data_IF_591806273696
#
_entry.id   IF_591806273696
#
_cell.length_a   1.000
_cell.length_b   1.000
_cell.length_c   1.000
_cell.angle_alpha   90.00
_cell.angle_beta   90.00
_cell.angle_gamma   90.00
#
_symmetry.space_group_name_H-M   'P 1'
#
loop_
_entity.id
_entity.type
_entity.pdbx_description
1 polymer ?
#
# COMPACT_ATOMS: atom_id res chain seq x y z
N UNK A 1 9.53 -25.87 4.69
CA UNK A 1 9.27 -24.99 5.71
C UNK A 1 9.53 -24.77 7.15
N UNK A 2 10.24 -24.03 7.28
CA UNK A 2 10.98 -23.07 8.49
C UNK A 2 9.97 -22.52 9.55
N UNK A 3 9.48 -23.13 10.63
CA UNK A 3 8.49 -22.06 11.23
C UNK A 3 9.42 -20.66 12.16
N UNK A 4 10.43 -21.00 12.38
CA UNK A 4 11.18 -19.85 12.76
C UNK A 4 11.46 -18.77 11.84
N UNK A 5 11.02 -18.54 10.80
CA UNK A 5 11.79 -17.50 9.67
C UNK A 5 10.61 -16.86 9.43
N UNK A 6 9.20 -16.60 10.22
CA UNK A 6 8.37 -15.64 10.37
C UNK A 6 8.78 -14.54 11.05
N UNK A 7 9.27 -13.02 10.57
CA UNK A 7 9.71 -12.29 11.25
C UNK A 7 8.49 -11.68 12.04
N UNK A 8 9.16 -11.98 13.56
CA UNK A 8 7.85 -11.47 14.78
C UNK A 8 7.69 -10.33 14.19
N UNK A 9 6.06 -10.38 14.74
CA UNK A 9 5.41 -9.12 14.34
C UNK A 9 6.17 -8.27 15.28
N UNK A 10 6.51 -6.91 15.00
CA UNK A 10 7.41 -5.62 15.72
C UNK A 10 6.47 -5.75 16.98
N UNK A 11 7.12 -6.09 18.48
CA UNK A 11 6.59 -5.33 19.55
C UNK A 11 5.58 -3.77 19.77
N UNK A 12 6.02 -2.96 18.65
CA UNK A 12 5.33 -1.48 18.27
C UNK A 12 4.06 -2.17 17.60
N UNK A 13 3.67 -2.81 16.46
CA UNK A 13 2.51 -3.29 16.15
C UNK A 13 1.72 -4.33 17.20
N UNK A 14 2.61 -5.05 17.91
CA UNK A 14 1.53 -5.39 19.30
C UNK A 14 1.02 -4.59 20.05
N UNK A 15 1.83 -3.50 20.12
CA UNK A 15 1.41 -2.27 21.21
C UNK A 15 -0.14 -1.67 20.25
N UNK A 16 0.11 -1.39 19.41
CA UNK A 16 -1.06 -1.03 18.21
C UNK A 16 -2.25 -1.79 18.62
N UNK A 17 -2.25 -3.41 18.41
CA UNK A 17 -3.57 -3.88 18.50
C UNK A 17 -3.98 -4.06 19.77
N UNK A 18 -3.46 -3.87 20.61
CA UNK A 18 -3.77 -3.97 22.19
C UNK A 18 -4.60 -2.53 22.48
N UNK A 19 -4.28 -1.27 22.05
CA UNK A 19 -4.86 -0.38 22.07
C UNK A 19 -6.15 0.34 21.33
N UNK A 20 -6.05 -1.18 19.80
CA UNK A 20 -7.47 -0.79 19.08
C UNK A 20 -8.38 -1.01 19.22
N UNK A 21 -9.95 -0.26 19.16
CA UNK A 21 -10.99 -1.00 18.80
C UNK A 21 -10.91 -2.27 18.51
N UNK A 22 -10.47 -2.48 17.61
CA UNK A 22 -10.49 -4.19 17.22
C UNK A 22 -9.65 -5.00 17.68
N UNK A 23 -9.16 -4.98 18.76
CA UNK A 23 -7.80 -5.72 19.73
C UNK A 23 -8.22 -7.15 19.66
N UNK A 24 -9.53 -7.92 20.18
CA UNK A 24 -10.01 -9.16 19.54
C UNK A 24 -9.93 -9.63 18.47
N UNK A 25 -9.88 -9.04 17.61
CA UNK A 25 -10.01 -9.49 16.34
C UNK A 25 -8.73 -9.40 15.65
N UNK A 26 -7.77 -8.58 16.06
CA UNK A 26 -6.26 -8.19 15.82
C UNK A 26 -5.65 -9.35 16.14
N UNK A 27 -5.73 -9.84 17.60
CA UNK A 27 -5.03 -10.29 18.17
C UNK A 27 -5.39 -12.18 18.02
N UNK A 28 -6.03 -12.57 17.49
CA UNK A 28 -6.83 -13.77 16.37
C UNK A 28 -6.10 -13.60 15.15
N UNK A 29 -5.58 -13.11 14.71
CA UNK A 29 -4.95 -12.84 13.22
C UNK A 29 -3.74 -12.86 13.41
N UNK A 30 -2.95 -14.09 12.24
CA UNK A 30 -1.30 -13.49 12.18
C UNK A 30 -1.47 -12.44 10.65
N UNK A 31 -0.47 -11.88 10.95
CA UNK A 31 0.09 -10.63 10.18
C UNK A 31 1.46 -11.19 9.58
N UNK A 32 1.95 -11.08 8.64
CA UNK A 32 2.96 -11.41 7.88
C UNK A 32 3.50 -9.74 6.87
N UNK A 33 4.44 -9.39 6.89
CA UNK A 33 4.66 -8.45 6.21
C UNK A 33 4.60 -8.73 4.57
N UNK A 34 4.51 -7.57 3.35
CA UNK A 34 4.55 -8.41 2.06
C UNK A 34 5.86 -9.28 2.08
N UNK A 35 5.87 -9.77 1.19
CA UNK A 35 6.82 -10.24 0.42
C UNK A 35 7.64 -9.77 -1.10
N UNK A 36 8.68 -10.19 -0.96
CA UNK A 36 9.21 -9.38 -2.44
C UNK A 36 8.61 -10.41 -3.65
N UNK A 37 8.19 -11.20 -3.21
CA UNK A 37 7.42 -12.12 -4.91
C UNK A 37 6.08 -11.66 -4.67
N UNK A 38 5.42 -11.25 -3.68
CA UNK A 38 4.14 -10.54 -3.67
C UNK A 38 4.44 -9.04 -4.60
N UNK A 39 5.37 -8.42 -3.82
CA UNK A 39 6.12 -7.29 -4.69
C UNK A 39 6.02 -7.20 -5.72
N UNK A 40 6.72 -8.07 -6.50
CA UNK A 40 6.61 -8.59 -7.96
C UNK A 40 6.14 -8.59 -8.50
N UNK A 41 4.68 -9.38 -8.08
CA UNK A 41 3.51 -9.87 -8.69
C UNK A 41 2.94 -8.39 -8.72
N UNK A 42 2.74 -7.52 -7.96
CA UNK A 42 1.98 -5.96 -7.96
C UNK A 42 2.40 -5.23 -9.12
N UNK A 43 3.76 -5.75 -9.33
CA UNK A 43 4.68 -4.87 -10.63
C UNK A 43 4.93 -5.04 -11.77
N UNK A 44 3.74 -6.56 -12.29
CA UNK A 44 3.66 -6.94 -13.16
C UNK A 44 2.61 -6.05 -14.02
N UNK A 45 3.14 -6.38 -15.46
CA UNK A 45 2.72 -4.99 -16.33
C UNK A 45 0.88 -5.61 -16.59
N UNK A 46 0.05 -4.68 -16.41
CA UNK A 46 -1.50 -4.46 -15.98
C UNK A 46 -2.39 -4.94 -17.11
N UNK A 47 -1.20 -4.51 -18.53
CA UNK A 47 -1.90 -4.61 -20.32
C UNK A 47 -1.48 -6.14 -19.98
N UNK A 48 -0.19 -7.22 -20.00
CA UNK A 48 0.01 -8.06 -19.94
C UNK A 48 -0.93 -9.20 -19.41
N UNK A 49 -1.06 -8.67 -18.15
CA UNK A 49 -1.77 -9.71 -16.52
C UNK A 49 -2.78 -8.71 -16.05
N UNK A 50 -3.74 -8.65 -16.68
CA UNK A 50 -4.93 -7.58 -16.20
C UNK A 50 -5.50 -8.43 -14.77
N UNK A 51 -5.47 -9.81 -14.69
CA UNK A 51 -5.86 -10.35 -13.04
C UNK A 51 -4.96 -9.58 -11.85
N UNK A 52 -4.06 -8.86 -12.27
CA UNK A 52 -2.99 -8.32 -11.06
C UNK A 52 -3.74 -7.39 -10.67
N UNK A 53 -4.92 -6.78 -11.24
CA UNK A 53 -5.54 -5.54 -10.66
C UNK A 53 -6.16 -6.43 -9.51
N UNK A 54 -6.97 -7.47 -10.00
CA UNK A 54 -7.55 -7.99 -8.66
C UNK A 54 -6.84 -9.45 -7.91
N UNK A 55 -5.34 -8.95 -7.84
CA UNK A 55 -4.54 -10.10 -7.20
C UNK A 55 -4.27 -8.57 -5.86
N UNK A 56 -3.88 -7.62 -6.38
CA UNK A 56 -3.37 -6.75 -5.73
C UNK A 56 -4.64 -6.11 -4.82
N UNK A 57 -6.02 -5.88 -5.38
CA UNK A 57 -7.32 -5.46 -4.54
C UNK A 57 -6.97 -6.85 -3.40
N UNK A 58 -7.23 -7.88 -3.65
CA UNK A 58 -7.21 -9.04 -2.53
C UNK A 58 -6.06 -8.80 -1.47
N UNK A 59 -4.80 -8.81 -1.61
CA UNK A 59 -3.55 -8.61 -1.08
C UNK A 59 -3.59 -7.49 -0.13
N UNK A 60 -4.59 -6.17 -0.50
CA UNK A 60 -4.06 -4.78 0.42
C UNK A 60 -5.61 -5.02 1.06
N UNK A 61 -6.69 -5.72 0.80
CA UNK A 61 -8.20 -5.78 1.57
C UNK A 61 -7.79 -6.20 3.06
N UNK A 62 -7.63 -5.54 3.97
CA UNK A 62 -7.67 -6.22 5.20
C UNK A 62 -5.71 -6.08 5.73
N UNK A 63 -4.59 -5.67 4.90
CA UNK A 63 -3.62 -5.42 4.98
C UNK A 63 -3.72 -4.11 6.02
N UNK A 64 -2.20 -4.11 6.95
CA UNK A 64 -2.02 -3.04 7.66
C UNK A 64 -1.01 -2.27 7.34
N UNK A 65 -1.02 -0.64 7.42
CA UNK A 65 -0.05 0.12 6.65
C UNK A 65 0.51 0.97 8.34
N UNK A 66 1.76 0.55 8.29
CA UNK A 66 2.46 1.24 9.84
C UNK A 66 3.23 2.33 9.59
N UNK A 67 3.09 3.54 9.97
CA UNK A 67 3.74 4.54 9.93
C UNK A 67 5.11 4.66 11.21
N UNK A 68 6.28 4.28 11.26
CA UNK A 68 6.97 4.23 11.80
C UNK A 68 7.66 4.88 12.81
N UNK A 69 6.83 6.54 11.79
CA UNK A 69 7.70 7.69 12.36
C UNK A 69 7.08 8.07 13.42
N UNK A 70 5.63 7.77 13.45
CA UNK A 70 4.61 8.02 14.47
C UNK A 70 3.70 7.36 15.49
N UNK A 71 3.83 5.70 15.45
CA UNK A 71 3.20 4.58 15.56
C UNK A 71 1.91 4.74 15.40
N UNK A 72 1.47 5.61 14.43
CA UNK A 72 0.30 5.36 13.64
C UNK A 72 -0.21 4.63 12.48
N UNK A 73 -0.97 3.66 12.75
CA UNK A 73 -1.23 2.64 11.78
C UNK A 73 -3.13 2.43 11.34
N UNK A 74 -3.06 2.54 9.66
CA UNK A 74 -4.58 2.06 8.85
C UNK A 74 -4.58 0.61 8.61
N UNK A 75 -5.80 0.15 9.09
CA UNK A 75 -6.27 -0.88 8.23
C UNK A 75 -7.17 -1.27 7.21
N UNK A 76 -6.34 -1.36 5.78
CA UNK A 76 -6.81 -0.80 4.88
C UNK A 76 -7.90 -2.03 4.50
N UNK A 77 -9.27 -1.35 4.35
CA UNK A 77 -10.73 -1.86 4.31
C UNK A 77 -10.92 -2.43 2.59
N UNK A 78 -10.67 -1.05 2.11
CA UNK A 78 -11.05 -1.17 0.13
C UNK A 78 -9.93 -0.79 -0.51
N UNK A 79 -9.85 -1.16 -1.49
CA UNK A 79 -8.78 -0.92 -2.29
C UNK A 79 -9.38 -0.64 -3.97
N UNK A 80 -8.69 0.29 -4.81
CA UNK A 80 -9.03 0.50 -6.07
C UNK A 80 -7.95 0.58 -6.94
N UNK A 81 -7.93 -0.05 -7.86
CA UNK A 81 -6.24 0.07 -8.67
C UNK A 81 -6.48 0.57 -9.84
N UNK A 82 -5.52 1.60 -10.35
CA UNK A 82 -5.40 2.38 -11.63
C UNK A 82 -4.12 2.34 -11.79
N UNK A 83 -4.22 1.83 -13.66
CA UNK A 83 -3.76 2.41 -14.26
C UNK A 83 -2.39 3.41 -14.02
N UNK A 84 -0.86 3.70 -14.62
CA UNK A 84 -0.46 4.75 -14.74
C UNK A 84 -0.37 5.19 -16.17
N UNK A 85 -0.84 4.54 -16.84
CA UNK A 85 -0.56 4.81 -18.42
C UNK A 85 -1.78 5.41 -19.32
N UNK A 86 -2.00 5.83 -19.94
CA UNK A 86 -3.19 6.42 -20.75
C UNK A 86 -3.84 5.06 -21.28
N UNK A 87 -2.87 4.65 -21.93
CA UNK A 87 -3.83 3.34 -22.87
C UNK A 87 -4.37 2.54 -21.66
N UNK A 88 -3.63 2.47 -20.52
CA UNK A 88 -4.07 0.53 -19.54
C UNK A 88 -5.35 1.64 -18.71
N UNK A 89 -4.88 3.38 -18.22
CA UNK A 89 -6.45 4.28 -17.70
C UNK A 89 -6.25 5.36 -17.98
N UNK A 90 -7.46 5.91 -18.38
CA UNK A 90 -8.08 7.47 -18.70
C UNK A 90 -7.69 8.18 -17.50
N UNK A 91 -8.29 7.35 -16.58
CA UNK A 91 -8.42 8.07 -15.00
C UNK A 91 -7.07 8.27 -14.09
N UNK A 92 -6.14 7.37 -14.91
CA UNK A 92 -4.45 7.75 -14.25
C UNK A 92 -4.25 9.02 -13.27
N UNK A 93 -3.19 8.78 -12.48
CA UNK A 93 -2.31 9.76 -12.24
C UNK A 93 -2.11 10.31 -12.86
N UNK A 94 -2.06 11.82 -12.65
CA UNK A 94 -1.30 13.07 -13.20
C UNK A 94 -0.24 12.79 -13.30
N UNK A 95 0.89 13.33 -13.80
CA UNK A 95 2.51 13.68 -13.81
C UNK A 95 2.83 14.59 -14.16
N UNK A 96 3.89 15.36 -14.25
CA UNK A 96 4.58 16.56 -14.83
C UNK A 96 5.22 17.87 -13.61
N UNK A 97 5.58 18.19 -14.24
CA UNK A 97 5.63 19.93 -14.01
C UNK A 97 4.12 20.36 -13.55
N UNK A 98 4.26 21.46 -12.62
CA UNK A 98 3.11 22.89 -12.93
C UNK A 98 4.01 23.99 -13.06
N UNK A 99 2.92 25.18 -12.85
CA UNK A 99 4.24 26.16 -13.14
C UNK A 99 5.17 26.53 -12.00
N UNK A 100 4.53 26.46 -10.49
CA UNK A 100 5.21 26.18 -9.23
C UNK A 100 5.86 25.21 -8.96
N UNK A 101 6.27 24.70 -9.58
CA UNK A 101 7.00 22.93 -9.11
C UNK A 101 6.27 21.53 -9.90
N UNK A 102 6.76 20.64 -9.19
CA UNK A 102 6.81 19.45 -9.69
C UNK A 102 5.54 18.64 -8.75
N UNK A 103 4.52 17.98 -9.59
CA UNK A 103 3.80 17.44 -9.18
C UNK A 103 3.80 16.75 -8.40
N UNK A 104 2.92 16.54 -7.34
CA UNK A 104 3.51 15.19 -6.53
C UNK A 104 2.68 13.92 -6.71
N UNK A 105 3.62 12.84 -7.05
CA UNK A 105 3.20 11.87 -7.21
C UNK A 105 3.38 10.66 -6.65
N UNK A 106 2.31 9.39 -6.48
CA UNK A 106 2.41 7.99 -5.60
C UNK A 106 3.80 7.00 -6.10
N UNK A 107 4.30 7.18 -7.09
CA UNK A 107 5.88 6.08 -7.69
C UNK A 107 6.54 6.33 -6.15
N UNK A 108 7.13 5.16 -6.50
CA UNK A 108 8.14 4.26 -5.38
C UNK A 108 9.34 5.26 -5.48
N UNK A 109 9.87 5.24 -4.23
CA UNK A 109 11.19 6.52 -4.10
C UNK A 109 12.64 5.55 -5.11
N UNK A 110 13.19 6.44 -5.47
CA UNK A 110 14.52 5.08 -6.63
C UNK A 110 15.91 4.97 -5.52
N UNK A 111 14.72 3.97 -4.14
CA UNK A 111 15.97 4.11 -2.94
C UNK A 111 15.65 1.99 -2.55
N UNK A 112 16.76 1.51 -2.04
CA UNK A 112 16.21 0.33 -1.25
C UNK A 112 15.08 0.78 -0.07
N UNK A 113 13.66 0.05 -0.48
CA UNK A 113 12.68 -0.37 0.84
C UNK A 113 12.48 -1.37 1.10
N UNK A 114 11.84 -1.40 2.28
CA UNK A 114 11.58 -3.11 3.28
C UNK A 114 10.47 -3.19 2.45
N UNK A 115 9.48 -2.85 1.39
CA UNK A 115 8.61 -3.30 0.43
C UNK A 115 9.12 -2.57 -1.21
N UNK A 116 10.29 -3.27 -1.67
CA UNK A 116 10.66 -2.84 -2.98
C UNK A 116 9.34 -2.51 -3.93
N UNK A 117 9.64 -1.33 -4.80
CA UNK A 117 8.69 -1.10 -5.66
C UNK A 117 7.30 -0.60 -4.94
N UNK A 118 6.96 -1.04 -3.97
CA UNK A 118 5.49 -0.67 -2.91
C UNK A 118 5.26 -0.14 -2.39
N UNK A 119 5.18 1.59 -2.15
CA UNK A 119 5.41 2.42 -1.69
C UNK A 119 4.11 3.39 -0.56
N UNK A 120 3.55 3.18 0.28
CA UNK A 120 2.55 4.20 0.92
C UNK A 120 2.65 5.40 0.83
N UNK A 121 1.72 6.53 0.02
CA UNK A 121 2.03 7.58 0.09
C UNK A 121 0.50 8.59 0.37
N UNK A 122 0.42 9.80 0.88
CA UNK A 122 -0.85 10.29 1.30
C UNK A 122 -0.25 11.51 0.48
N UNK A 123 -1.25 11.79 -0.83
CA UNK A 123 -1.19 12.39 -1.82
C UNK A 123 -2.52 13.69 -1.40
N UNK A 124 -2.23 15.11 -1.24
CA UNK A 124 -2.88 15.95 -1.29
C UNK A 124 -4.05 16.01 -2.72
N UNK A 125 -5.00 16.41 -2.48
CA UNK A 125 -5.97 16.37 -3.56
C UNK A 125 -6.90 17.68 -3.58
N UNK A 126 -7.47 18.33 -4.13
CA UNK A 126 -8.66 19.24 -3.92
C UNK A 126 -9.72 18.64 -2.69
N UNK A 127 -10.01 17.44 -2.90
CA UNK A 127 -10.75 17.11 -2.25
C UNK A 127 -10.63 16.63 -1.01
N UNK A 128 -9.02 16.72 -0.55
CA UNK A 128 -8.73 16.36 0.80
C UNK A 128 -7.45 15.49 0.51
N UNK A 129 -6.59 14.70 1.82
CA UNK A 129 -5.74 14.25 1.31
C UNK A 129 -6.20 13.06 1.10
N UNK A 130 -5.48 11.87 0.38
CA UNK A 130 -5.49 10.00 -0.08
C UNK A 130 -4.56 9.40 0.44
N UNK A 131 -5.14 7.95 0.72
CA UNK A 131 -4.02 7.20 0.87
C UNK A 131 -3.77 6.26 -0.22
N UNK A 132 -2.61 6.63 -1.26
CA UNK A 132 -2.27 5.77 -2.54
C UNK A 132 -1.52 4.89 -2.27
N UNK A 133 -1.32 3.78 -2.75
CA UNK A 133 -0.67 2.87 -2.42
C UNK A 133 0.18 2.87 -3.89
N UNK A 134 1.39 3.33 -3.93
CA UNK A 134 2.04 3.09 -5.37
C UNK A 134 2.73 2.27 -5.76
N UNK A 135 3.12 1.66 -6.86
CA UNK A 135 3.60 0.74 -7.57
C UNK A 135 4.12 1.17 -8.79
N UNK A 136 4.92 0.43 -9.22
CA UNK A 136 5.91 1.16 -10.95
C UNK A 136 4.81 1.17 -12.03
N UNK A 137 3.75 0.43 -11.83
CA UNK A 137 2.84 -0.12 -13.07
C UNK A 137 1.68 0.30 -12.20
N UNK A 138 0.86 1.18 -11.54
CA UNK A 138 0.14 0.91 -10.87
C UNK A 138 0.04 1.97 -9.74
N UNK A 139 -1.26 2.62 -9.15
CA UNK A 139 -1.57 3.57 -7.81
C UNK A 139 -2.99 2.95 -7.62
N UNK A 140 -2.51 2.63 -6.02
CA UNK A 140 -3.61 2.42 -5.50
C UNK A 140 -4.59 2.95 -4.59
N UNK A 141 -5.52 3.58 -4.98
CA UNK A 141 -6.57 4.19 -3.55
C UNK A 141 -6.95 3.09 -2.60
N UNK A 142 -6.21 3.77 -1.72
CA UNK A 142 -7.27 2.85 -0.21
C UNK A 142 -7.45 3.40 0.75
N UNK A 143 -8.80 3.02 1.21
CA UNK A 143 -9.87 3.51 2.29
C UNK A 143 -9.70 2.38 3.43
N UNK A 144 -9.47 2.99 4.69
CA UNK A 144 -9.17 2.12 6.11
C UNK A 144 -9.38 2.71 6.97
N UNK A 145 -9.46 2.12 8.59
CA UNK A 145 -10.00 2.86 9.65
C UNK A 145 -8.86 2.80 10.35
N UNK A 146 -8.58 3.58 11.19
CA UNK A 146 -7.15 3.75 12.33
C UNK A 146 -7.69 3.05 13.18
N UNK A 147 -6.20 2.29 13.59
CA UNK A 147 -6.30 1.04 14.62
C UNK A 147 -6.01 2.16 15.80
#
# INVERSE_FOLDING_TARGET
>A
MCIKCTPEVNDDLRYLFGISPYAKLLQQRQYVPLTDEICKLMNMDLELHPQVIFFTVVILSGAITVNTNNNKAIMLNTAEVYGRTKSIDHHREPYGKLKDGVQSTSLPPPIKTMHQDVWPNVLKRQDGSKLIIGTQVSNVFAMGNFL
#
